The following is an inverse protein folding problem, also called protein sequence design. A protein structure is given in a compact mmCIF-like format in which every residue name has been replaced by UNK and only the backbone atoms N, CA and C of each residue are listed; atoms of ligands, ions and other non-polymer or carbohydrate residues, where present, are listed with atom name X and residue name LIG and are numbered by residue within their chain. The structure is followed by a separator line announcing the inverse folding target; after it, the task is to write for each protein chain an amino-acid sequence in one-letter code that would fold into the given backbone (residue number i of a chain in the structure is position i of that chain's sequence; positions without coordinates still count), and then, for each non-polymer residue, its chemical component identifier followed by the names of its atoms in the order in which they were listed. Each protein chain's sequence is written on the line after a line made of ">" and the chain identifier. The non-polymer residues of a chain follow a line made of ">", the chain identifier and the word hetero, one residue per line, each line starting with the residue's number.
data_IF_354015363979
#
_entry.id   IF_354015363979
#
_cell.length_a   1.000
_cell.length_b   1.000
_cell.length_c   1.000
_cell.angle_alpha   90.00
_cell.angle_beta   90.00
_cell.angle_gamma   90.00
#
_symmetry.space_group_name_H-M   'P 1'
#
loop_
_entity.id
_entity.type
_entity.pdbx_description
1 polymer ?
#
# COMPACT_ATOMS: atom_id res chain seq x y z
N UNK A 1 4.63 -4.87 -7.15
CA UNK A 1 3.43 -4.22 -7.09
C UNK A 1 2.22 -5.18 -8.23
N UNK A 2 0.91 -5.37 -7.39
CA UNK A 2 -0.37 -6.15 -8.30
C UNK A 2 -1.62 -4.89 -7.65
N UNK A 3 -1.83 -4.35 -8.59
CA UNK A 3 -2.83 -4.21 -9.11
C UNK A 3 -4.04 -5.04 -9.11
N UNK A 4 -5.02 -5.15 -8.77
CA UNK A 4 -6.27 -6.07 -8.66
C UNK A 4 -7.81 -4.99 -9.16
N UNK A 5 -8.97 -5.49 -9.38
CA UNK A 5 -10.02 -4.65 -9.97
C UNK A 5 -10.43 -3.79 -8.33
N UNK A 6 -10.34 -4.67 -7.30
CA UNK A 6 -10.81 -3.70 -5.89
C UNK A 6 -9.38 -3.63 -5.20
N UNK A 7 -8.43 -4.15 -5.17
CA UNK A 7 -7.34 -4.00 -4.23
C UNK A 7 -5.80 -3.86 -4.66
N UNK A 8 -4.90 -3.56 -4.16
CA UNK A 8 -3.27 -3.67 -4.57
C UNK A 8 -2.54 -3.82 -3.79
N UNK A 9 -1.12 -4.51 -3.93
CA UNK A 9 -0.89 -5.79 -3.09
C UNK A 9 0.77 -4.95 -3.46
N UNK A 10 1.15 -4.14 -2.44
CA UNK A 10 2.71 -3.60 -2.27
C UNK A 10 3.08 -4.11 -1.32
N UNK A 11 5.13 -4.54 -2.20
CA UNK A 11 5.89 -4.58 -1.05
C UNK A 11 6.59 -3.27 -1.20
N UNK A 12 6.88 -2.72 0.09
CA UNK A 12 7.45 -1.62 0.30
C UNK A 12 8.34 -1.33 1.54
N UNK A 13 9.43 -0.42 1.12
CA UNK A 13 10.50 -0.45 2.07
C UNK A 13 10.21 0.83 2.92
N UNK A 14 10.50 0.71 4.34
CA UNK A 14 10.23 2.07 5.11
C UNK A 14 11.32 2.32 6.52
N UNK A 15 11.42 3.88 7.12
CA UNK A 15 12.46 3.09 8.14
C UNK A 15 11.77 2.37 9.08
N UNK A 16 12.73 1.80 10.53
CA UNK A 16 11.91 1.03 11.22
C UNK A 16 11.57 1.80 12.43
N UNK A 17 11.95 3.31 12.20
CA UNK A 17 11.34 4.44 13.48
C UNK A 17 10.34 4.67 12.93
N UNK A 18 9.31 4.56 12.07
CA UNK A 18 8.30 4.85 11.53
C UNK A 18 7.33 4.03 11.69
N UNK A 19 5.90 4.58 12.13
CA UNK A 19 4.98 3.87 12.83
C UNK A 19 4.01 3.32 11.49
N UNK A 20 3.55 1.53 10.89
CA UNK A 20 3.40 1.13 10.10
C UNK A 20 2.10 1.95 9.59
N UNK A 21 1.31 2.52 10.65
CA UNK A 21 -0.42 2.84 10.17
C UNK A 21 -0.45 4.75 9.84
N UNK A 22 1.02 5.37 9.95
CA UNK A 22 1.19 6.49 9.50
C UNK A 22 1.83 6.26 8.39
N UNK A 23 2.73 5.42 7.98
CA UNK A 23 2.74 5.39 6.39
C UNK A 23 1.95 4.93 5.52
N UNK A 24 0.76 4.07 6.07
CA UNK A 24 -0.39 3.59 5.22
C UNK A 24 -1.41 4.35 5.21
N UNK A 25 -1.52 5.47 6.30
CA UNK A 25 -2.59 6.43 6.34
C UNK A 25 -1.72 7.52 5.10
N UNK A 26 -0.37 8.20 4.94
CA UNK A 26 0.40 8.86 3.97
C UNK A 26 0.24 8.37 2.66
N UNK A 27 0.48 7.06 2.64
CA UNK A 27 0.14 6.20 1.13
C UNK A 27 -0.62 5.94 0.58
N UNK A 28 -2.33 5.59 0.83
CA UNK A 28 -3.77 5.41 0.84
C UNK A 28 -4.17 6.87 0.61
N UNK A 29 -3.68 7.98 1.49
CA UNK A 29 -4.14 9.50 1.56
C UNK A 29 -3.98 10.11 0.39
N UNK A 30 -2.49 10.25 -0.17
CA UNK A 30 -1.58 10.72 -1.01
C UNK A 30 -2.02 10.00 -2.43
N UNK A 31 -2.42 8.66 -2.30
CA UNK A 31 -2.42 8.21 -3.81
C UNK A 31 -3.75 8.99 -4.06
N UNK A 32 -4.81 8.53 -3.28
CA UNK A 32 -6.49 8.60 -3.22
C UNK A 32 -6.50 10.27 -3.84
N UNK A 33 -5.58 11.23 -3.39
CA UNK A 33 -5.61 12.61 -3.93
C UNK A 33 -5.03 12.85 -5.05
N UNK A 34 -4.04 12.08 -5.90
CA UNK A 34 -3.57 11.83 -7.39
C UNK A 34 -4.64 11.55 -7.91
N UNK A 35 -4.71 9.97 -7.98
CA UNK A 35 -5.84 9.59 -8.78
C UNK A 35 -7.47 10.37 -8.60
N UNK A 36 -7.78 10.91 -7.93
CA UNK A 36 -9.16 11.41 -7.94
C UNK A 36 -8.71 13.11 -8.58
N UNK A 37 -7.59 13.65 -8.80
CA UNK A 37 -7.11 14.83 -9.79
C UNK A 37 -6.89 14.35 -10.82
N UNK A 38 -6.33 12.96 -11.34
CA UNK A 38 -5.80 12.11 -12.94
C UNK A 38 -7.09 11.62 -13.47
N UNK A 39 -8.01 10.87 -12.74
CA UNK A 39 -9.30 10.51 -13.07
C UNK A 39 -10.70 10.73 -12.30
N UNK A 40 -11.25 12.30 -12.97
CA UNK A 40 -12.31 12.86 -11.96
C UNK A 40 -13.65 11.68 -11.95
N UNK A 41 -13.53 11.35 -12.91
CA UNK A 41 -14.58 9.86 -13.20
C UNK A 41 -14.55 8.82 -12.33
N UNK A 42 -13.50 8.85 -11.40
CA UNK A 42 -13.41 7.84 -10.49
C UNK A 42 -14.60 8.11 -9.43
N UNK A 43 -15.09 9.04 -9.28
CA UNK A 43 -16.10 10.13 -8.15
C UNK A 43 -17.36 8.89 -8.29
N UNK A 44 -17.80 8.29 -9.56
CA UNK A 44 -19.05 7.67 -9.12
C UNK A 44 -18.48 5.91 -9.17
N UNK A 45 -17.72 5.36 -8.97
CA UNK A 45 -17.19 4.49 -8.32
C UNK A 45 -16.70 4.29 -6.50
N UNK A 46 -16.71 5.61 -6.27
CA UNK A 46 -16.67 5.88 -4.27
C UNK A 46 -17.83 5.47 -3.58
N UNK A 47 -17.30 4.55 -2.36
CA UNK A 47 -18.51 4.80 -1.58
C UNK A 47 -18.11 5.93 -0.68
N UNK A 48 -19.25 6.48 -1.02
CA UNK A 48 -19.20 8.15 -0.56
C UNK A 48 -17.87 9.25 -1.15
N UNK A 49 -17.25 9.50 -0.08
CA UNK A 49 -15.82 10.56 -0.01
C UNK A 49 -14.93 9.58 0.53
N UNK A 50 -15.31 8.25 0.29
CA UNK A 50 -13.85 6.88 0.69
C UNK A 50 -13.72 6.19 -0.49
N UNK A 51 -11.76 6.48 -1.05
CA UNK A 51 -11.61 5.62 -2.39
C UNK A 51 -11.09 4.16 -1.84
N UNK A 52 -10.67 4.12 -0.59
CA UNK A 52 -9.81 2.58 -0.17
C UNK A 52 -10.93 2.71 0.72
N UNK A 53 -11.28 1.20 1.18
CA UNK A 53 -11.53 0.48 2.51
C UNK A 53 -10.66 0.96 3.63
N UNK A 54 -11.64 1.25 4.78
CA UNK A 54 -10.67 2.04 6.10
C UNK A 54 -9.41 0.89 6.38
N UNK A 55 -9.64 -0.10 6.55
CA UNK A 55 -9.08 -1.24 6.96
C UNK A 55 -7.36 -1.56 5.62
N UNK A 56 -6.36 -2.20 6.31
CA UNK A 56 -5.30 -2.73 5.27
C UNK A 56 -5.09 -3.96 6.11
N UNK A 57 -4.16 -4.19 4.98
CA UNK A 57 -3.44 -5.64 5.54
C UNK A 57 -1.84 -5.38 5.71
N UNK A 58 -1.17 -6.00 6.56
CA UNK A 58 0.52 -5.67 6.24
C UNK A 58 0.76 -7.15 6.93
N UNK A 59 2.09 -7.62 5.72
CA UNK A 59 2.82 -8.20 6.89
C UNK A 59 4.14 -8.44 6.66
N UNK A 60 5.40 -8.91 7.25
CA UNK A 60 6.86 -8.28 7.78
C UNK A 60 7.54 -9.93 6.37
N UNK A 61 7.82 -9.68 5.32
CA UNK A 61 8.98 -9.97 4.47
C UNK A 61 10.41 -10.01 4.48
N UNK A 62 10.47 -11.27 4.70
CA UNK A 62 12.65 -11.17 4.81
C UNK A 62 12.79 -11.97 4.06
N UNK A 63 13.98 -12.43 3.71
CA UNK A 63 14.88 -13.24 3.18
C UNK A 63 16.07 -13.77 3.75
N UNK A 64 16.25 -14.66 4.18
CA UNK A 64 18.05 -14.79 4.65
C UNK A 64 18.60 -15.81 3.57
N UNK A 65 20.26 -14.72 3.39
CA UNK A 65 20.69 -15.32 3.08
C UNK A 65 21.73 -15.83 4.01
N UNK A 66 21.46 -17.36 4.05
CA UNK A 66 22.34 -18.38 4.32
C UNK A 66 23.65 -18.97 3.25
N UNK A 67 24.38 -18.29 3.44
CA UNK A 67 26.02 -19.10 2.99
C UNK A 67 25.86 -20.30 3.32
N UNK A 68 25.86 -20.99 2.56
CA UNK A 68 26.50 -22.72 3.09
C UNK A 68 27.58 -22.15 2.46
N UNK A 69 28.25 -22.55 3.51
CA UNK A 69 30.03 -22.58 3.77
C UNK A 69 30.36 -24.02 3.83
N UNK A 70 30.24 -24.50 2.48
CA UNK A 70 30.65 -26.10 2.23
C UNK A 70 31.23 -26.64 3.31
N UNK A 71 31.05 -27.42 4.16
CA UNK A 71 32.05 -28.88 4.87
C UNK A 71 32.22 -29.72 3.90
#
# INVERSE_FOLDING_TARGET
>A
MKVLPDHVHLIIQFQSTECLADVIQRLKGGLSRILRKEFPELEEFLWGDSFWSDGYFAEIIGSTNIKNHGL
#
